data_IF_744746171751
#
_entry.id   IF_744746171751
#
_cell.length_a   1.000
_cell.length_b   1.000
_cell.length_c   1.000
_cell.angle_alpha   90.00
_cell.angle_beta   90.00
_cell.angle_gamma   90.00
#
_symmetry.space_group_name_H-M   'P 1'
#
loop_
_entity.id
_entity.type
_entity.pdbx_description
1 polymer ?
#
# COMPACT_ATOMS: atom_id res chain seq x y z
N UNK A 1 -23.54 -7.77 2.02
CA UNK A 1 -24.42 -7.94 3.26
C UNK A 1 -24.58 -6.46 4.40
N UNK A 2 -25.30 -6.32 4.99
CA UNK A 2 -25.38 -5.30 6.49
C UNK A 2 -25.34 -5.82 7.61
N UNK A 3 -24.00 -5.47 8.12
CA UNK A 3 -24.66 -6.01 9.71
C UNK A 3 -24.98 -5.45 10.53
N UNK A 4 -25.42 -5.94 11.76
CA UNK A 4 -26.67 -5.48 12.53
C UNK A 4 -25.96 -4.72 13.11
N UNK A 5 -24.47 -4.60 12.70
CA UNK A 5 -23.54 -3.46 13.83
C UNK A 5 -22.31 -2.84 12.90
N UNK A 6 -21.72 -1.68 13.26
CA UNK A 6 -21.01 -0.87 12.55
C UNK A 6 -19.75 -1.90 12.94
N UNK A 7 -18.56 -2.52 11.95
CA UNK A 7 -17.83 -3.14 12.52
C UNK A 7 -16.73 -1.78 11.95
N UNK A 8 -16.34 -1.35 12.96
CA UNK A 8 -14.82 0.08 12.72
C UNK A 8 -13.64 -1.39 12.54
N UNK A 9 -13.05 -1.23 11.54
CA UNK A 9 -12.08 -2.04 11.31
C UNK A 9 -10.71 -1.36 12.12
N UNK A 10 -10.44 -2.46 13.06
CA UNK A 10 -9.47 -2.25 14.18
C UNK A 10 -7.68 -2.74 13.55
N UNK A 11 -7.77 -2.91 12.25
CA UNK A 11 -6.89 -3.17 11.36
C UNK A 11 -6.41 -2.31 10.83
N UNK A 12 -5.01 -1.82 10.91
CA UNK A 12 -4.18 -0.89 10.32
C UNK A 12 -3.21 -1.34 9.61
N UNK A 13 -2.96 -1.25 8.25
CA UNK A 13 -1.57 -1.90 7.53
C UNK A 13 -0.63 -0.93 7.32
N UNK A 14 0.72 -0.67 8.00
CA UNK A 14 1.15 0.44 7.92
C UNK A 14 2.89 -0.09 8.16
N UNK A 15 3.31 1.04 6.81
CA UNK A 15 5.26 0.58 7.15
C UNK A 15 6.05 1.48 6.74
N UNK A 16 7.19 1.90 7.18
CA UNK A 16 8.29 2.99 6.80
C UNK A 16 8.75 2.62 5.58
N UNK A 17 8.82 3.93 4.68
CA UNK A 17 10.17 4.01 3.90
C UNK A 17 11.33 3.20 4.26
N UNK A 18 11.75 2.54 3.33
CA UNK A 18 13.14 2.40 3.31
C UNK A 18 14.29 2.36 2.12
N UNK A 19 13.22 3.01 1.45
CA UNK A 19 14.51 3.74 0.57
C UNK A 19 13.38 4.60 -0.55
N UNK A 20 14.10 5.47 -1.36
CA UNK A 20 13.02 6.42 -2.23
C UNK A 20 14.12 7.25 -3.16
N UNK A 21 13.91 7.17 -4.43
CA UNK A 21 14.89 7.86 -5.61
C UNK A 21 13.91 9.02 -6.32
N UNK A 22 14.49 9.71 -7.32
CA UNK A 22 13.73 9.95 -8.37
C UNK A 22 13.77 9.45 -9.00
N UNK A 23 11.93 9.39 -10.11
CA UNK A 23 11.65 9.10 -11.32
C UNK A 23 11.67 10.11 -12.11
N UNK A 24 11.92 10.37 -13.22
CA UNK A 24 11.44 10.55 -15.12
C UNK A 24 10.30 10.37 -15.28
N UNK A 25 9.88 11.34 -15.80
CA UNK A 25 8.76 10.77 -16.81
C UNK A 25 9.16 9.53 -18.00
N UNK A 26 8.70 8.69 -17.96
CA UNK A 26 9.02 7.45 -18.69
C UNK A 26 10.15 6.43 -18.24
N UNK A 27 10.07 6.85 -17.12
CA UNK A 27 11.58 5.75 -16.42
C UNK A 27 10.67 4.81 -16.09
N UNK A 28 11.07 3.24 -16.67
CA UNK A 28 10.17 1.90 -16.37
C UNK A 28 10.30 1.73 -14.58
N UNK A 29 9.42 0.91 -14.26
CA UNK A 29 9.45 0.64 -12.77
C UNK A 29 8.97 -1.26 -12.53
N UNK A 30 9.83 -2.18 -11.93
CA UNK A 30 9.48 -3.37 -11.85
C UNK A 30 9.83 -4.38 -12.82
N UNK A 31 10.15 -5.53 -12.57
CA UNK A 31 10.01 -6.72 -13.95
C UNK A 31 9.53 -7.07 -14.96
N UNK A 32 10.42 -6.29 -16.43
CA UNK A 32 9.38 -6.53 -17.45
C UNK A 32 9.16 -5.10 -17.74
N UNK A 33 9.56 -4.17 -16.85
CA UNK A 33 8.66 -2.71 -17.04
C UNK A 33 7.79 -2.81 -17.78
N UNK A 34 6.59 -3.26 -16.88
CA UNK A 34 5.23 -3.06 -17.77
C UNK A 34 4.67 -1.54 -17.22
N UNK A 35 5.47 -1.03 -16.29
CA UNK A 35 5.10 0.41 -15.53
C UNK A 35 5.99 1.87 -16.03
N UNK A 36 5.51 2.94 -16.24
CA UNK A 36 6.39 3.43 -17.06
C UNK A 36 5.63 5.14 -16.05
N UNK A 37 6.60 5.88 -15.69
CA UNK A 37 6.12 6.84 -14.77
C UNK A 37 5.46 7.95 -15.72
N UNK A 38 4.03 8.40 -14.98
CA UNK A 38 3.91 9.33 -16.36
C UNK A 38 4.59 10.70 -16.10
N UNK A 39 4.52 11.41 -14.56
CA UNK A 39 4.66 12.30 -14.49
C UNK A 39 6.58 12.34 -13.96
N UNK A 40 7.52 13.22 -14.23
CA UNK A 40 8.50 13.15 -13.05
C UNK A 40 8.11 13.10 -11.66
N UNK A 41 8.68 12.25 -10.48
CA UNK A 41 7.95 12.13 -8.90
C UNK A 41 9.35 11.13 -8.38
N UNK A 42 9.21 10.43 -7.41
CA UNK A 42 9.75 9.65 -6.37
C UNK A 42 9.22 8.22 -6.59
N UNK A 43 10.18 7.67 -6.39
CA UNK A 43 9.74 5.75 -6.39
C UNK A 43 10.07 5.66 -5.18
N UNK A 44 9.15 5.25 -3.80
CA UNK A 44 9.35 5.28 -2.65
C UNK A 44 8.97 3.11 -2.84
N UNK A 45 9.86 3.18 -1.61
CA UNK A 45 10.15 1.25 -1.27
C UNK A 45 9.33 1.05 0.21
N UNK A 46 8.53 0.33 0.56
CA UNK A 46 8.29 -0.25 1.88
C UNK A 46 8.24 -2.08 1.97
N UNK A 47 8.73 -2.06 3.22
CA UNK A 47 9.09 -4.02 3.32
C UNK A 47 8.01 -4.64 3.38
N UNK A 48 7.36 -4.23 2.78
CA UNK A 48 5.61 -5.09 2.71
C UNK A 48 5.39 -5.46 1.33
N UNK A 49 5.21 -7.07 1.44
CA UNK A 49 4.91 -7.82 -0.01
C UNK A 49 4.04 -8.82 0.50
N UNK A 50 3.69 -9.75 -0.86
CA UNK A 50 2.71 -10.77 -0.88
C UNK A 50 3.38 -12.17 -0.29
N UNK A 51 4.52 -12.30 0.29
CA UNK A 51 5.11 -13.02 1.61
C UNK A 51 4.28 -12.35 2.63
N UNK A 52 4.26 -11.04 2.75
CA UNK A 52 3.15 -10.72 4.13
C UNK A 52 1.44 -10.43 4.40
N UNK A 53 1.21 -11.12 3.07
CA UNK A 53 0.04 -11.41 2.84
C UNK A 53 -0.74 -10.21 2.19
N UNK A 54 0.07 -8.89 1.79
CA UNK A 54 -0.38 -7.78 0.89
C UNK A 54 -0.58 -8.68 -0.84
N UNK A 55 -1.86 -8.24 -1.52
CA UNK A 55 -2.34 -9.00 -2.67
C UNK A 55 -1.33 -8.79 -3.75
N UNK A 56 -0.83 -9.47 -4.21
CA UNK A 56 0.69 -9.41 -5.13
C UNK A 56 -0.43 -8.65 -6.85
N UNK A 57 -1.89 -8.59 -6.61
CA UNK A 57 -2.31 -7.72 -7.53
C UNK A 57 -2.93 -6.62 -7.00
N UNK A 58 -2.14 -6.25 -6.13
CA UNK A 58 -2.29 -5.00 -5.60
C UNK A 58 -1.70 -3.57 -6.16
N UNK A 59 -1.04 -3.64 -7.61
CA UNK A 59 -0.75 -2.88 -7.55
C UNK A 59 -1.52 -1.54 -8.36
N UNK A 60 -1.70 -0.77 -8.11
CA UNK A 60 -2.87 0.73 -8.40
C UNK A 60 -3.50 1.18 -7.61
N UNK A 61 -3.53 0.30 -5.92
CA UNK A 61 -3.88 0.70 -4.67
C UNK A 61 -3.31 1.82 -4.36
N UNK A 62 -4.22 2.59 -4.03
CA UNK A 62 -4.00 3.87 -3.47
C UNK A 62 -2.75 3.66 -1.87
N UNK A 63 -1.90 4.43 -1.34
CA UNK A 63 -0.75 4.35 -0.56
C UNK A 63 -0.90 6.14 -0.30
N UNK A 64 -1.19 5.75 1.31
CA UNK A 64 -1.55 7.05 2.12
C UNK A 64 -0.06 7.62 2.73
N UNK A 65 0.50 8.46 2.47
CA UNK A 65 1.62 8.92 2.94
C UNK A 65 1.09 10.19 4.23
N UNK A 66 2.13 9.83 5.44
CA UNK A 66 2.37 10.93 6.48
C UNK A 66 1.97 11.88 6.21
N UNK A 67 3.05 12.55 5.24
CA UNK A 67 3.09 14.33 4.77
C UNK A 67 1.09 14.52 4.16
N UNK A 68 0.43 13.93 3.54
CA UNK A 68 -0.54 13.65 2.98
C UNK A 68 -0.40 13.28 1.32
N UNK A 69 0.00 13.11 0.74
CA UNK A 69 0.18 12.83 -0.56
C UNK A 69 -0.28 11.33 -0.33
N UNK A 70 -1.14 11.24 -1.51
CA UNK A 70 -1.77 9.64 -1.92
C UNK A 70 -0.52 9.14 -3.10
N UNK A 71 -0.01 8.11 -3.00
CA UNK A 71 0.81 7.73 -3.86
C UNK A 71 0.30 6.44 -4.54
N UNK A 72 0.29 5.50 -5.22
CA UNK A 72 -0.25 4.56 -5.71
C UNK A 72 0.93 3.43 -6.11
N UNK A 73 0.54 2.51 -5.95
CA UNK A 73 1.50 0.70 -5.69
C UNK A 73 1.76 0.34 -7.69
N UNK A 74 2.88 0.76 -7.72
CA UNK A 74 3.33 0.59 -9.01
C UNK A 74 4.01 -0.32 -9.40
N UNK A 75 3.94 -1.20 -10.74
CA UNK A 75 4.68 -2.46 -11.36
C UNK A 75 4.01 -3.36 -10.08
N UNK A 76 4.75 -4.89 -10.21
CA UNK A 76 4.09 -6.13 -9.43
C UNK A 76 4.28 -5.52 -7.82
N UNK A 77 3.95 -6.36 -7.15
CA UNK A 77 3.94 -6.51 -5.50
C UNK A 77 4.90 -7.52 -5.75
N UNK A 78 6.25 -7.15 -5.19
CA UNK A 78 7.27 -8.17 -4.63
C UNK A 78 7.02 -8.83 -3.42
N UNK A 79 7.77 -9.88 -3.32
CA UNK A 79 7.81 -11.02 -2.09
C UNK A 79 7.51 -10.35 -1.21
N UNK A 80 8.57 -9.60 -1.02
CA UNK A 80 8.93 -8.74 0.74
C UNK A 80 9.02 -7.19 0.58
N UNK A 81 8.63 -6.77 -0.70
CA UNK A 81 8.42 -5.37 -0.36
C UNK A 81 7.42 -4.65 -1.89
N UNK A 82 7.02 -3.31 -1.60
CA UNK A 82 6.32 -2.67 -2.18
C UNK A 82 6.97 -1.63 -3.19
N UNK A 83 6.40 -1.04 -4.54
CA UNK A 83 7.21 0.67 -4.73
C UNK A 83 6.00 1.23 -4.77
N UNK A 84 6.11 2.65 -4.68
CA UNK A 84 4.89 3.51 -4.51
C UNK A 84 5.49 4.76 -5.66
N UNK A 85 4.91 5.40 -6.49
CA UNK A 85 5.00 6.60 -7.09
C UNK A 85 4.44 7.03 -6.30
N UNK A 86 4.83 8.62 -6.07
CA UNK A 86 4.14 9.39 -5.76
C UNK A 86 5.07 10.95 -6.68
N UNK A 87 4.55 12.30 -6.01
CA UNK A 87 4.77 13.57 -7.17
C UNK A 87 5.73 13.61 -6.47
N UNK A 88 5.79 14.31 -4.74
CA UNK A 88 7.26 15.09 -4.21
C UNK A 88 7.80 13.96 -3.05
N UNK A 89 8.81 14.53 -2.81
CA UNK A 89 10.16 13.89 -1.71
C UNK A 89 9.43 13.58 -1.10
N UNK A 90 9.45 12.59 -0.76
CA UNK A 90 9.18 11.38 0.75
C UNK A 90 10.87 11.07 1.20
N UNK A 91 10.55 11.24 2.86
CA UNK A 91 12.35 11.08 3.41
C UNK A 91 11.68 9.47 3.98
N UNK A 92 12.95 8.22 3.86
CA UNK A 92 12.88 7.69 4.41
C UNK A 92 12.90 7.15 5.78
N UNK A 93 11.82 6.67 6.50
CA UNK A 93 11.22 6.78 7.91
C UNK A 93 10.32 7.13 8.02
N UNK A 94 9.53 8.01 6.82
CA UNK A 94 8.50 8.33 6.65
C UNK A 94 7.35 7.30 6.77
N UNK A 95 6.03 7.31 7.34
CA UNK A 95 4.88 6.34 7.41
C UNK A 95 4.31 6.49 6.31
N UNK A 96 3.70 5.33 5.56
CA UNK A 96 2.62 4.96 4.53
C UNK A 96 1.48 4.04 5.24
N UNK A 97 0.48 4.47 5.31
CA UNK A 97 -0.63 3.17 5.49
C UNK A 97 -0.98 2.97 4.08
N UNK A 98 -1.24 1.84 4.02
CA UNK A 98 -1.84 0.85 2.83
C UNK A 98 -3.04 1.10 3.37
N UNK A 99 -3.40 0.13 4.76
CA UNK A 99 -5.27 0.09 5.42
C UNK A 99 -5.04 1.14 6.40
N UNK A 100 -6.02 1.85 6.44
CA UNK A 100 -6.37 2.73 7.59
C UNK A 100 -6.41 4.28 7.11
N UNK A 101 -6.58 5.28 8.18
CA UNK A 101 -6.74 6.67 7.87
C UNK A 101 -5.46 7.45 7.90
N UNK A 102 -5.68 8.24 7.19
CA UNK A 102 -4.55 9.99 7.30
C UNK A 102 -5.44 10.65 6.99
N UNK A 103 -5.32 11.53 8.02
CA UNK A 103 -6.05 12.94 7.68
C UNK A 103 -7.52 12.81 7.46
N UNK A 104 -8.53 13.19 6.04
CA UNK A 104 -9.55 12.95 5.61
C UNK A 104 -9.48 11.52 4.50
N UNK A 105 -8.67 10.87 4.54
CA UNK A 105 -8.59 9.57 3.93
C UNK A 105 -8.17 8.39 4.32
N UNK A 106 -8.84 7.58 3.56
CA UNK A 106 -8.88 6.23 4.19
C UNK A 106 -9.07 5.30 3.27
N UNK A 107 -7.69 4.31 3.40
CA UNK A 107 -8.23 2.90 2.39
C UNK A 107 -8.67 2.00 3.95
N UNK A 108 -9.64 1.28 2.92
CA UNK A 108 -10.29 -0.20 3.92
C UNK A 108 -10.25 -1.32 3.53
N UNK A 109 -10.41 -2.26 3.99
CA UNK A 109 -10.15 -3.69 3.53
C UNK A 109 -11.08 -3.85 2.66
N UNK A 110 -12.15 -3.44 2.80
CA UNK A 110 -13.29 -3.62 1.64
C UNK A 110 -12.69 -2.86 0.03
N UNK A 111 -11.91 -1.71 0.42
CA UNK A 111 -11.44 -0.77 -0.46
C UNK A 111 -10.35 -1.96 -1.39
N UNK A 112 -9.92 -2.66 -0.80
CA UNK A 112 -8.70 -3.45 -0.86
C UNK A 112 -9.28 -4.92 -1.64
N UNK A 113 -9.87 -5.23 -0.98
CA UNK A 113 -10.83 -6.69 -1.48
C UNK A 113 -11.72 -5.96 -2.91
N UNK A 114 -12.04 -5.21 -2.87
CA UNK A 114 -12.73 -4.83 -4.15
C UNK A 114 -11.85 -4.35 -5.26
N UNK A 115 -10.82 -3.91 -5.12
CA UNK A 115 -9.40 -4.13 -6.30
C UNK A 115 -9.09 -5.30 -6.93
N UNK A 116 -8.67 -6.06 -5.19
CA UNK A 116 -8.19 -7.29 -5.90
C UNK A 116 -9.26 -8.30 -6.08
N UNK A 117 -10.56 -8.13 -6.50
CA UNK A 117 -11.56 -9.13 -6.84
C UNK A 117 -11.15 -10.37 -5.55
N UNK A 118 -10.86 -10.19 -4.52
CA UNK A 118 -11.14 -10.72 -3.07
C UNK A 118 -11.95 -10.82 -1.94
N UNK A 119 -12.39 -11.76 -1.09
CA UNK A 119 -13.09 -11.53 -0.03
C UNK A 119 -12.24 -10.90 1.37
N UNK A 120 -12.80 -10.40 2.06
CA UNK A 120 -12.49 -9.40 3.30
C UNK A 120 -11.38 -10.90 4.18
N UNK A 121 -12.61 -11.67 4.06
CA UNK A 121 -12.02 -13.06 5.11
C UNK A 121 -10.93 -13.16 4.29
N UNK A 122 -10.70 -13.30 3.22
CA UNK A 122 -9.54 -14.14 2.76
C UNK A 122 -8.68 -13.40 2.76
N UNK A 123 -8.37 -12.07 2.83
CA UNK A 123 -7.56 -10.79 2.51
C UNK A 123 -6.80 -11.04 4.35
N UNK A 124 -7.86 -11.13 4.88
CA UNK A 124 -7.81 -11.36 6.45
C UNK A 124 -6.36 -12.46 6.92
N UNK A 125 -7.05 -13.58 6.27
CA UNK A 125 -6.50 -14.72 6.89
C UNK A 125 -4.91 -14.84 6.05
N UNK A 126 -5.33 -13.57 4.97
CA UNK A 126 -3.23 -14.16 4.47
C UNK A 126 -2.05 -12.93 4.86
N UNK A 127 -2.66 -12.43 6.04
CA UNK A 127 -1.97 -11.09 6.44
C UNK A 127 -1.32 -12.16 7.73
N UNK A 128 0.06 -12.12 7.23
CA UNK A 128 1.09 -13.22 7.66
C UNK A 128 1.35 -12.80 9.32
N UNK A 129 1.71 -13.97 9.89
CA UNK A 129 1.90 -13.84 11.68
C UNK A 129 3.21 -13.04 12.20
N UNK A 130 4.21 -12.65 11.10
CA UNK A 130 5.30 -11.46 11.15
C UNK A 130 5.13 -10.32 11.20
N UNK A 131 4.08 -9.54 10.79
CA UNK A 131 3.83 -8.60 10.92
C UNK A 131 2.97 -7.94 12.42
N UNK A 132 3.44 -7.11 12.85
CA UNK A 132 3.53 -7.05 14.30
C UNK A 132 2.06 -6.44 14.19
N UNK A 133 1.33 -6.61 14.76
CA UNK A 133 -0.10 -6.58 14.92
C UNK A 133 -1.26 -5.65 16.32
N UNK A 134 -0.99 -4.54 16.53
CA UNK A 134 -1.37 -3.14 17.08
C UNK A 134 -3.13 -2.99 16.97
N UNK A 135 -3.50 -3.86 18.03
CA UNK A 135 -5.63 -3.79 17.96
C UNK A 135 -5.58 -2.21 18.74
N UNK A 136 -6.08 -1.48 18.10
CA UNK A 136 -6.42 -0.06 18.28
C UNK A 136 -8.00 0.08 18.63
N UNK A 137 -8.04 0.42 20.03
CA UNK A 137 -9.50 0.61 20.32
C UNK A 137 -10.39 2.25 20.25
#
# INVERSE_FOLDING_TARGET
MSMPFELIPALSLKAKVVNSKPLKKGDAVGYGAEYHAPNDGYLITIPIGHSDGYPFNGSGMRALVADGQIGHIVGGVAMDQSMIFVTNPVAVGTTVTLIGRVGDQSITMQDLAEHTQSSIVALMNDFAPRLQRIIVS
#
